data_IF_739052048925
#
_entry.id   IF_739052048925
#
_cell.length_a   1.000
_cell.length_b   1.000
_cell.length_c   1.000
_cell.angle_alpha   90.00
_cell.angle_beta   90.00
_cell.angle_gamma   90.00
#
_symmetry.space_group_name_H-M   'P 1'
#
loop_
_entity.id
_entity.type
_entity.pdbx_description
1 polymer ?
#
# COMPACT_ATOMS: atom_id res chain seq x y z
N UNK A 1 -15.55 -13.19 7.80
CA UNK A 1 -15.36 -12.17 8.56
C UNK A 1 -13.61 -12.91 8.75
N UNK A 2 -13.53 -14.47 9.43
CA UNK A 2 -12.14 -15.06 10.12
C UNK A 2 -11.35 -14.83 8.51
N UNK A 3 -11.58 -15.50 7.32
CA UNK A 3 -11.20 -15.32 6.03
C UNK A 3 -10.47 -14.39 5.64
N UNK A 4 -11.80 -13.12 5.74
CA UNK A 4 -11.31 -11.50 5.10
C UNK A 4 -10.63 -11.47 6.09
N UNK A 5 -10.44 -11.17 7.06
CA UNK A 5 -9.69 -10.48 8.25
C UNK A 5 -8.49 -10.58 9.02
N UNK A 6 -8.24 -12.17 9.00
CA UNK A 6 -7.40 -12.95 9.54
C UNK A 6 -6.30 -14.27 8.95
N UNK A 7 -7.27 -14.18 7.75
CA UNK A 7 -6.60 -15.18 7.07
C UNK A 7 -6.09 -14.72 5.27
N UNK A 8 -6.94 -14.28 4.28
CA UNK A 8 -6.14 -13.43 3.11
C UNK A 8 -6.04 -12.21 3.42
N UNK A 9 -4.84 -11.92 4.45
CA UNK A 9 -4.39 -10.61 5.22
C UNK A 9 -3.40 -9.51 4.06
N UNK A 10 -3.54 -10.26 3.11
CA UNK A 10 -2.68 -9.89 2.06
C UNK A 10 -2.44 -10.14 0.11
N UNK A 11 -2.16 -9.16 -0.11
CA UNK A 11 -2.17 -9.70 -1.65
C UNK A 11 -0.51 -10.28 -2.12
N UNK A 12 -0.03 -11.07 -3.27
CA UNK A 12 1.32 -11.73 -3.37
C UNK A 12 2.12 -11.15 -4.53
N UNK A 13 2.89 -11.24 -4.61
CA UNK A 13 3.82 -11.38 -5.90
C UNK A 13 3.64 -9.47 -6.90
N UNK A 14 4.57 -10.04 -8.05
CA UNK A 14 3.83 -9.05 -8.98
C UNK A 14 4.80 -9.83 -10.34
N UNK A 15 4.11 -8.92 -11.80
CA UNK A 15 4.83 -9.55 -13.26
C UNK A 15 5.20 -8.27 -13.16
N UNK A 16 6.64 -8.38 -14.08
CA UNK A 16 7.37 -7.37 -14.44
C UNK A 16 7.84 -7.75 -16.24
N UNK A 17 7.21 -7.55 -17.23
CA UNK A 17 7.64 -7.37 -18.24
C UNK A 17 8.33 -5.75 -19.09
N UNK A 18 8.93 -6.06 -20.38
CA UNK A 18 9.49 -4.93 -21.39
C UNK A 18 8.18 -4.38 -22.00
N UNK A 19 8.33 -3.13 -21.91
CA UNK A 19 7.00 -2.92 -22.79
C UNK A 19 7.11 -2.75 -24.68
N UNK A 20 8.97 -2.79 -24.73
CA UNK A 20 8.71 -3.07 -26.36
C UNK A 20 9.02 -4.49 -26.87
N UNK A 21 8.92 -5.17 -26.33
CA UNK A 21 9.10 -6.79 -26.67
C UNK A 21 7.75 -7.41 -26.46
N UNK A 22 7.52 -8.13 -27.40
CA UNK A 22 6.15 -9.10 -27.34
C UNK A 22 6.74 -10.48 -28.43
N UNK A 23 5.92 -11.62 -27.86
CA UNK A 23 6.21 -12.70 -28.83
C UNK A 23 5.81 -12.76 -29.94
N UNK A 24 5.82 -13.81 -30.82
CA UNK A 24 5.36 -13.43 -32.66
C UNK A 24 3.91 -13.86 -32.62
N UNK A 25 3.07 -14.15 -31.60
CA UNK A 25 1.64 -14.47 -31.41
C UNK A 25 1.52 -12.65 -30.69
N UNK A 26 2.10 -12.06 -30.66
CA UNK A 26 1.91 -10.71 -29.86
C UNK A 26 1.24 -10.86 -28.40
N UNK A 27 1.93 -11.67 -27.72
CA UNK A 27 2.10 -12.04 -25.96
C UNK A 27 2.67 -11.09 -25.68
N UNK A 28 2.52 -10.58 -24.01
CA UNK A 28 3.52 -9.83 -23.43
C UNK A 28 4.63 -10.83 -23.07
N UNK A 29 5.96 -10.51 -22.89
CA UNK A 29 6.87 -11.40 -22.57
C UNK A 29 7.66 -10.95 -20.94
N UNK A 30 7.71 -11.59 -20.24
CA UNK A 30 7.94 -11.23 -18.78
C UNK A 30 9.20 -12.17 -18.13
N UNK A 31 9.80 -10.62 -17.41
CA UNK A 31 11.24 -10.98 -16.82
C UNK A 31 10.57 -11.55 -15.28
N UNK A 32 9.47 -10.81 -14.70
CA UNK A 32 9.66 -11.46 -13.83
C UNK A 32 8.17 -12.11 -13.50
N UNK A 33 7.70 -13.24 -12.93
CA UNK A 33 6.25 -13.98 -13.53
C UNK A 33 6.14 -14.82 -12.22
N UNK A 34 5.11 -15.45 -12.28
CA UNK A 34 4.57 -16.75 -11.09
C UNK A 34 4.43 -16.54 -9.96
N UNK A 35 4.10 -17.23 -8.91
CA UNK A 35 3.43 -17.60 -7.99
C UNK A 35 4.69 -18.49 -6.97
N UNK A 36 5.73 -18.76 -5.98
CA UNK A 36 6.17 -17.08 -5.64
C UNK A 36 7.04 -16.78 -7.53
N UNK A 37 7.29 -15.19 -6.86
CA UNK A 37 7.67 -14.64 -8.22
C UNK A 37 9.15 -15.52 -8.45
N UNK A 38 9.46 -15.07 -9.86
CA UNK A 38 10.47 -15.83 -10.16
C UNK A 38 11.59 -15.02 -11.83
N UNK A 39 12.47 -14.47 -11.16
CA UNK A 39 13.24 -13.25 -11.86
C UNK A 39 14.06 -14.25 -13.05
N UNK A 40 14.18 -13.88 -14.36
CA UNK A 40 14.86 -14.24 -15.28
C UNK A 40 15.64 -13.16 -15.93
N UNK A 41 16.33 -12.36 -14.56
CA UNK A 41 17.10 -11.24 -14.70
C UNK A 41 17.90 -10.78 -13.23
N UNK A 42 18.51 -9.81 -13.12
CA UNK A 42 19.10 -9.59 -11.56
C UNK A 42 18.07 -8.96 -11.15
N UNK A 43 16.69 -8.65 -11.16
CA UNK A 43 16.01 -7.97 -10.32
C UNK A 43 15.79 -9.07 -8.89
N UNK A 44 15.79 -9.32 -8.02
CA UNK A 44 15.05 -10.16 -6.99
C UNK A 44 13.77 -9.63 -6.75
N UNK A 45 12.98 -9.88 -6.02
CA UNK A 45 11.76 -9.59 -5.41
C UNK A 45 11.77 -10.24 -3.67
N UNK A 46 12.81 -10.02 -2.80
CA UNK A 46 12.60 -10.67 -1.27
C UNK A 46 11.53 -10.43 -0.89
N UNK A 47 10.98 -9.64 -0.83
CA UNK A 47 9.58 -9.79 -0.04
C UNK A 47 8.32 -9.50 -0.94
N UNK A 48 7.47 -10.54 -1.68
CA UNK A 48 6.45 -10.23 -2.66
C UNK A 48 4.97 -9.93 -1.79
N UNK A 49 4.80 -9.99 -0.55
CA UNK A 49 3.60 -9.69 0.10
C UNK A 49 3.31 -8.63 0.43
N UNK A 50 2.08 -8.06 0.25
CA UNK A 50 1.27 -6.35 -0.36
C UNK A 50 0.30 -6.29 0.58
N UNK A 51 0.43 -5.95 1.93
CA UNK A 51 -0.31 -5.66 2.60
C UNK A 51 -0.84 -4.17 2.31
N UNK A 52 -0.33 -3.35 2.15
CA UNK A 52 -0.66 -2.03 1.34
C UNK A 52 -0.58 -1.98 0.26
N UNK A 53 -2.22 -1.75 -0.84
CA UNK A 53 -1.96 -1.52 -1.90
C UNK A 53 -3.12 -1.08 -2.29
N UNK A 54 -2.94 -0.69 -3.81
CA UNK A 54 -4.16 -0.15 -4.11
C UNK A 54 -5.11 -0.34 -4.04
N UNK A 55 -5.62 -1.60 -3.71
CA UNK A 55 -7.01 -2.51 -4.01
C UNK A 55 -7.39 -2.97 -2.18
N UNK A 56 -6.70 -2.85 -1.37
CA UNK A 56 -6.65 -3.22 0.07
C UNK A 56 -7.97 -2.22 0.67
N UNK A 57 -8.89 -2.27 0.47
CA UNK A 57 -10.01 -1.78 1.12
C UNK A 57 -10.25 -2.14 2.55
N UNK A 58 -10.29 -3.22 3.18
CA UNK A 58 -10.85 -3.97 3.99
C UNK A 58 -9.35 -3.77 5.24
N UNK A 59 -9.58 -3.54 6.55
CA UNK A 59 -8.92 -3.44 7.20
C UNK A 59 -8.25 -5.48 7.91
N UNK A 60 -7.61 -5.87 8.32
CA UNK A 60 -6.56 -6.94 8.74
C UNK A 60 -6.00 -7.55 10.14
N UNK A 61 -6.03 -8.17 10.73
CA UNK A 61 -4.97 -8.38 12.08
C UNK A 61 -4.21 -9.77 11.33
N UNK A 62 -2.87 -8.88 11.52
CA UNK A 62 -1.89 -9.33 11.88
C UNK A 62 -1.49 -10.47 12.86
N UNK A 63 -0.30 -11.59 12.66
CA UNK A 63 0.26 -12.21 13.85
C UNK A 63 -0.88 -12.94 15.11
N UNK A 64 -1.96 -13.67 14.42
CA UNK A 64 -3.15 -14.23 14.83
C UNK A 64 -2.90 -15.24 15.22
N UNK A 65 -3.85 -16.35 16.09
CA UNK A 65 -3.59 -17.68 15.90
C UNK A 65 -4.07 -18.22 14.45
N UNK A 66 -4.99 -17.35 13.47
CA UNK A 66 -5.19 -18.38 12.43
C UNK A 66 -4.07 -17.67 11.61
N UNK A 67 -3.33 -19.02 10.86
CA UNK A 67 -2.55 -18.73 9.83
C UNK A 67 -3.23 -17.48 8.59
N UNK A 68 -1.83 -17.17 8.29
CA UNK A 68 -1.82 -16.19 6.95
C UNK A 68 -2.22 -17.04 5.74
N UNK A 69 -2.46 -17.15 4.75
CA UNK A 69 -2.56 -17.60 3.57
C UNK A 69 -1.79 -16.56 2.95
N UNK A 70 -0.52 -17.54 2.23
CA UNK A 70 0.40 -16.73 1.65
C UNK A 70 0.28 -16.67 0.01
N UNK A 71 0.91 -18.26 -0.50
CA UNK A 71 0.47 -18.67 -1.84
C UNK A 71 0.00 -20.07 -2.10
N UNK A 72 -0.63 -20.12 -3.23
CA UNK A 72 -1.24 -21.87 -3.50
C UNK A 72 0.09 -22.61 -4.04
N UNK A 73 0.64 -23.54 -3.67
CA UNK A 73 1.50 -24.60 -4.13
C UNK A 73 1.04 -25.87 -4.15
N UNK A 74 0.95 -26.04 -5.94
CA UNK A 74 0.23 -27.56 -6.54
C UNK A 74 -1.48 -27.21 -5.29
N UNK A 75 -1.39 -28.81 -5.12
CA UNK A 75 -2.44 -29.18 -3.89
C UNK A 75 -2.25 -28.22 -2.58
N UNK A 76 -1.41 -28.08 -1.75
CA UNK A 76 -1.49 -27.29 -0.58
C UNK A 76 -1.35 -25.86 -0.54
N UNK A 77 -1.16 -25.73 0.36
CA UNK A 77 -1.90 -24.27 0.67
C UNK A 77 -0.42 -23.52 1.85
N UNK A 78 0.26 -22.56 1.01
CA UNK A 78 1.65 -22.38 2.09
C UNK A 78 1.08 -20.78 2.87
N UNK A 79 1.03 -21.04 4.02
CA UNK A 79 1.32 -20.15 5.03
C UNK A 79 2.29 -19.51 5.49
N UNK A 80 1.86 -17.83 6.16
CA UNK A 80 3.30 -16.74 6.47
C UNK A 80 3.05 -16.66 7.93
N UNK A 81 3.58 -15.69 8.50
CA UNK A 81 3.62 -15.04 9.60
C UNK A 81 4.04 -13.18 9.61
N UNK A 82 3.31 -12.29 9.81
CA UNK A 82 3.90 -11.28 9.55
C UNK A 82 4.95 -10.73 10.36
N UNK A 83 6.25 -10.54 10.07
CA UNK A 83 7.40 -10.18 10.56
C UNK A 83 7.70 -8.46 10.74
N UNK A 84 6.72 -7.48 10.16
CA UNK A 84 6.79 -6.55 9.85
C UNK A 84 6.47 -5.23 10.81
N UNK A 85 6.97 -4.36 10.69
CA UNK A 85 6.74 -3.34 11.86
C UNK A 85 5.31 -2.11 11.40
N UNK A 86 4.30 -3.08 10.15
CA UNK A 86 3.13 -2.28 10.13
C UNK A 86 1.98 -2.52 11.12
N UNK A 87 1.27 -1.69 10.98
CA UNK A 87 -0.03 -1.77 11.80
C UNK A 87 -0.19 -1.31 13.20
N UNK A 88 -1.04 -1.33 13.86
CA UNK A 88 -1.27 -1.03 15.47
C UNK A 88 -1.28 -1.88 16.34
N UNK A 89 -0.16 -2.45 17.02
CA UNK A 89 -0.62 -3.34 18.09
C UNK A 89 -2.12 -3.43 19.34
N UNK A 90 -2.54 -4.71 18.74
CA UNK A 90 -3.75 -4.63 19.60
C UNK A 90 -4.02 -5.38 21.16
N UNK A 91 -2.93 -4.33 21.91
CA UNK A 91 -2.35 -4.84 23.08
C UNK A 91 -3.42 -4.66 24.67
N UNK A 92 -4.55 -5.47 24.73
CA UNK A 92 -5.27 -5.32 26.12
C UNK A 92 -7.06 -4.66 25.29
N UNK A 93 -7.91 -4.70 26.45
CA UNK A 93 -9.26 -4.93 26.24
C UNK A 93 -9.79 -3.23 25.83
N UNK A 94 -9.13 -2.49 26.17
CA UNK A 94 -9.26 -1.31 25.97
C UNK A 94 -9.18 -1.00 24.51
N UNK A 95 -8.00 -1.29 24.15
CA UNK A 95 -7.63 -1.60 22.08
C UNK A 95 -8.66 -1.90 21.33
N UNK A 96 -9.15 -3.20 22.03
CA UNK A 96 -10.25 -4.17 20.98
C UNK A 96 -11.55 -3.13 21.28
N UNK A 97 -11.66 -2.69 22.38
CA UNK A 97 -13.28 -1.98 22.39
C UNK A 97 -13.34 -0.69 21.09
N UNK A 98 -12.06 0.21 21.69
CA UNK A 98 -12.23 1.19 21.02
C UNK A 98 -12.17 0.89 19.22
N UNK A 99 -11.31 -0.12 18.85
CA UNK A 99 -11.33 -0.89 17.23
C UNK A 99 -12.80 -1.61 16.74
N UNK A 100 -13.34 -2.29 18.11
CA UNK A 100 -14.51 -2.92 17.67
C UNK A 100 -15.89 -1.57 17.60
N UNK A 101 -15.55 -0.53 18.20
CA UNK A 101 -16.68 0.73 18.45
C UNK A 101 -16.24 1.27 16.73
N UNK A 102 -14.98 1.66 16.31
CA UNK A 102 -14.64 2.48 15.49
C UNK A 102 -15.27 1.46 13.93
N UNK A 103 -14.90 0.10 14.21
CA UNK A 103 -15.46 -0.69 12.96
C UNK A 103 -16.35 -0.98 12.89
N UNK A 104 -17.17 -0.90 14.00
CA UNK A 104 -18.63 -1.46 14.52
C UNK A 104 -18.40 -2.88 14.20
N UNK A 105 -17.79 -3.55 14.93
CA UNK A 105 -17.52 -5.05 14.62
C UNK A 105 -17.76 -5.65 15.96
N UNK A 106 -18.48 -6.66 16.12
CA UNK A 106 -18.55 -6.86 17.62
C UNK A 106 -17.49 -8.23 18.12
N UNK A 107 -17.06 -8.75 16.64
CA UNK A 107 -16.17 -10.46 16.44
C UNK A 107 -14.80 -9.81 17.04
N UNK A 108 -14.41 -8.48 16.96
CA UNK A 108 -12.73 -7.91 17.72
C UNK A 108 -12.95 -8.09 18.46
N UNK A 109 -13.85 -7.98 19.65
CA UNK A 109 -13.89 -8.02 20.84
C UNK A 109 -14.52 -9.93 21.55
N UNK A 110 -14.47 -10.28 20.87
CA UNK A 110 -15.02 -11.37 20.55
C UNK A 110 -14.31 -12.87 20.27
N UNK A 111 -12.96 -11.88 19.60
CA UNK A 111 -12.08 -13.46 19.00
C UNK A 111 -11.24 -13.74 20.04
N UNK A 112 -11.17 -14.74 20.10
CA UNK A 112 -10.24 -15.88 20.85
C UNK A 112 -8.58 -15.93 19.88
N UNK A 113 -8.63 -15.79 18.77
CA UNK A 113 -7.67 -15.85 17.53
C UNK A 113 -6.61 -14.10 17.57
N UNK A 114 -7.51 -13.04 17.97
CA UNK A 114 -7.14 -12.06 18.07
C UNK A 114 -6.05 -12.01 19.62
N UNK A 115 -4.39 -11.76 19.51
CA UNK A 115 -3.68 -12.21 20.84
C UNK A 115 -2.82 -10.45 21.11
N UNK A 116 -2.27 -10.76 21.95
CA UNK A 116 -1.56 -9.25 22.52
C UNK A 116 0.08 -8.83 21.40
N UNK A 117 -0.04 -9.99 20.94
CA UNK A 117 1.51 -9.08 19.74
C UNK A 117 0.50 -9.28 18.43
N UNK A 118 -0.98 -9.39 18.43
CA UNK A 118 -1.34 -9.27 16.79
C UNK A 118 -1.78 -7.41 16.85
N UNK A 119 -1.73 -7.54 14.51
CA UNK A 119 -1.61 -5.90 15.42
C UNK A 119 -2.32 -6.15 14.20
N UNK A 120 -3.20 -5.00 14.02
CA UNK A 120 -4.43 -4.23 13.19
C UNK A 120 -3.87 -3.26 12.16
N UNK A 121 -3.91 -3.57 11.28
CA UNK A 121 -3.24 -2.73 9.76
C UNK A 121 -4.76 -2.28 9.31
N UNK A 122 -5.18 -1.13 9.06
CA UNK A 122 -5.99 -0.50 8.41
C UNK A 122 -5.42 0.99 7.57
N UNK A 123 -6.65 1.23 6.83
CA UNK A 123 -6.40 2.57 5.87
C UNK A 123 -5.42 1.83 5.17
N UNK A 124 -5.35 0.57 4.70
CA UNK A 124 -4.27 -0.07 3.74
C UNK A 124 -4.60 0.30 2.28
N UNK A 125 -5.40 0.53 1.51
CA UNK A 125 -5.59 1.17 0.09
C UNK A 125 -4.49 2.75 0.12
N UNK A 126 -4.08 2.91 -0.67
CA UNK A 126 -2.59 3.41 -0.83
C UNK A 126 -3.13 5.09 -0.93
N UNK A 127 -4.28 5.30 -1.76
CA UNK A 127 -4.73 6.41 -2.16
C UNK A 127 -5.59 7.02 -0.70
N UNK A 128 -6.58 5.86 -0.38
CA UNK A 128 -7.16 6.50 0.92
C UNK A 128 -5.65 7.13 2.34
N UNK A 129 -4.78 6.30 2.47
CA UNK A 129 -3.95 6.49 3.20
C UNK A 129 -2.81 7.62 3.23
N UNK A 130 -3.25 8.00 2.10
CA UNK A 130 -2.45 9.49 1.81
C UNK A 130 -3.22 10.79 2.10
N UNK A 131 -4.43 10.33 1.31
CA UNK A 131 -5.56 11.46 1.15
C UNK A 131 -5.67 11.80 3.20
N UNK A 132 -6.14 10.89 3.94
CA UNK A 132 -6.01 11.03 5.70
C UNK A 132 -4.83 11.29 6.19
N UNK A 133 -3.56 11.22 5.37
CA UNK A 133 -2.41 11.72 6.25
C UNK A 133 -1.94 13.19 5.68
N UNK A 134 -2.49 13.61 4.50
CA UNK A 134 -1.96 14.61 3.69
C UNK A 134 -2.90 15.41 3.20
N UNK A 135 -4.29 15.86 3.39
CA UNK A 135 -5.67 15.73 2.96
C UNK A 135 -5.52 17.37 1.74
N UNK A 136 -4.45 18.48 1.89
CA UNK A 136 -3.94 19.21 1.26
C UNK A 136 -3.53 19.27 0.31
N UNK A 137 -3.14 17.77 -0.17
CA UNK A 137 -2.43 17.79 -1.87
C UNK A 137 -3.38 17.02 -2.76
N UNK A 138 -3.59 16.99 -3.60
CA UNK A 138 -3.95 16.67 -5.17
C UNK A 138 -3.28 15.31 -5.41
N UNK A 139 -3.46 14.08 -5.53
CA UNK A 139 -3.15 13.14 -5.84
C UNK A 139 -3.23 12.35 -7.05
N UNK A 140 -2.19 11.78 -8.04
CA UNK A 140 -2.66 11.30 -9.16
C UNK A 140 -3.56 10.26 -8.64
N UNK A 141 -3.97 9.54 -9.77
CA UNK A 141 -4.97 8.51 -9.97
C UNK A 141 -4.41 6.92 -10.16
N UNK A 142 -3.08 6.97 -10.27
CA UNK A 142 -2.83 5.99 -10.51
C UNK A 142 -1.28 5.78 -9.74
N UNK A 143 -1.35 5.06 -8.69
CA UNK A 143 -0.08 4.91 -7.95
C UNK A 143 0.40 3.52 -8.34
N UNK A 144 1.71 3.89 -8.82
CA UNK A 144 2.63 2.63 -9.48
C UNK A 144 3.44 1.62 -8.96
N UNK A 145 4.10 0.46 -8.88
CA UNK A 145 4.74 -0.47 -7.98
C UNK A 145 6.01 -0.59 -8.80
N UNK A 146 7.06 -0.44 -7.31
CA UNK A 146 8.26 -0.66 -7.88
C UNK A 146 9.11 -1.19 -7.00
N UNK A 147 10.19 -2.07 -7.88
CA UNK A 147 11.19 -3.37 -6.64
C UNK A 147 11.95 -2.17 -6.79
N UNK A 148 12.54 -2.19 -5.28
CA UNK A 148 13.66 -1.73 -4.77
C UNK A 148 14.82 -2.38 -4.76
N UNK A 149 16.21 -2.09 -4.75
CA UNK A 149 17.74 -2.54 -5.03
C UNK A 149 17.56 -3.60 -4.04
N UNK A 150 16.95 -3.83 -2.55
CA UNK A 150 16.66 -4.69 -1.62
C UNK A 150 16.00 -5.98 -1.72
N UNK A 151 15.03 -5.72 -3.23
CA UNK A 151 13.91 -6.71 -3.62
C UNK A 151 12.58 -6.64 -2.65
N UNK A 152 12.40 -5.11 -2.23
CA UNK A 152 11.43 -4.86 -1.38
C UNK A 152 10.43 -4.01 -2.30
N UNK A 153 8.69 -4.05 -2.14
CA UNK A 153 7.83 -3.67 -3.24
C UNK A 153 7.65 -1.87 -2.32
N UNK A 154 7.72 -0.81 -3.40
CA UNK A 154 6.92 0.28 -2.57
C UNK A 154 6.19 0.89 -3.94
N UNK A 155 5.10 1.42 -3.08
CA UNK A 155 4.44 2.06 -4.11
C UNK A 155 4.54 3.66 -4.05
N UNK A 156 4.89 3.99 -5.70
CA UNK A 156 4.86 5.42 -5.93
C UNK A 156 3.91 6.02 -6.29
N UNK A 157 3.40 7.52 -5.59
CA UNK A 157 2.49 8.21 -5.74
C UNK A 157 3.00 9.78 -6.21
N UNK A 158 2.62 10.57 -6.99
CA UNK A 158 2.71 11.94 -7.13
C UNK A 158 1.41 12.96 -6.29
N UNK A 159 2.43 13.92 -5.87
CA UNK A 159 1.41 14.51 -5.08
C UNK A 159 1.31 16.40 -5.44
N UNK A 160 0.15 16.72 -5.63
CA UNK A 160 0.25 18.39 -6.42
C UNK A 160 -0.22 18.69 -5.47
N UNK A 161 0.34 19.99 -5.31
CA UNK A 161 0.51 21.72 -4.58
C UNK A 161 -0.91 22.13 -5.83
N UNK A 162 -1.64 22.82 -4.86
CA UNK A 162 -2.80 23.53 -6.12
C UNK A 162 -3.52 24.65 -5.35
N UNK A 163 -3.71 25.71 -5.88
CA UNK A 163 -4.43 27.04 -5.40
C UNK A 163 -5.08 27.54 -6.04
N UNK A 164 -5.91 28.55 -5.73
CA UNK A 164 -7.46 28.97 -6.62
C UNK A 164 -7.07 30.86 -6.94
N UNK A 165 -5.56 31.04 -5.82
CA UNK A 165 -5.12 32.38 -5.33
C UNK A 165 -4.13 32.72 -6.73
N UNK A 166 -3.78 32.52 -6.96
CA UNK A 166 -2.00 32.59 -7.91
C UNK A 166 -2.60 33.82 -8.86
N UNK A 167 -1.95 34.56 -8.58
CA UNK A 167 -2.04 36.09 -9.34
C UNK A 167 -2.18 35.65 -11.03
N UNK A 168 -2.54 36.53 -11.86
CA UNK A 168 -2.88 36.42 -13.31
C UNK A 168 -2.76 35.19 -13.99
N UNK A 169 -3.39 34.39 -13.25
CA UNK A 169 -3.21 32.70 -13.93
C UNK A 169 -5.16 32.46 -14.13
N UNK A 170 -5.24 32.16 -15.16
CA UNK A 170 -6.91 31.77 -15.60
C UNK A 170 -7.09 30.27 -14.80
N UNK A 171 -8.40 30.40 -13.78
CA UNK A 171 -8.61 29.44 -13.24
C UNK A 171 -8.94 27.91 -14.36
N UNK A 172 -8.43 26.76 -13.84
CA UNK A 172 -8.99 25.56 -14.81
C UNK A 172 -9.97 24.69 -14.00
N UNK A 173 -11.04 23.87 -15.06
CA UNK A 173 -12.18 23.58 -13.52
C UNK A 173 -11.61 22.20 -12.88
N UNK A 174 -11.76 22.97 -11.62
CA UNK A 174 -11.90 21.55 -10.86
C UNK A 174 -10.00 21.38 -10.34
N UNK A 175 -9.24 22.24 -10.70
CA UNK A 175 -7.83 22.03 -10.97
C UNK A 175 -7.37 23.35 -9.90
N UNK A 176 -8.04 24.68 -9.63
CA UNK A 176 -7.91 25.85 -9.84
C UNK A 176 -6.58 26.25 -10.76
N UNK A 177 -6.31 27.55 -10.30
CA UNK A 177 -5.22 28.44 -11.38
C UNK A 177 -4.17 28.19 -11.15
N UNK A 178 -3.19 27.40 -10.15
CA UNK A 178 -1.74 26.98 -9.84
C UNK A 178 -2.20 25.46 -9.69
N UNK A 179 -1.26 24.56 -10.10
CA UNK A 179 -0.86 22.99 -9.52
C UNK A 179 0.64 22.94 -10.14
N UNK A 180 1.49 22.38 -8.98
CA UNK A 180 2.56 21.59 -9.09
C UNK A 180 2.99 20.42 -8.78
N UNK A 181 3.74 19.74 -9.55
CA UNK A 181 4.21 18.21 -9.09
C UNK A 181 5.47 18.47 -8.04
N UNK A 182 4.88 19.17 -6.65
CA UNK A 182 5.74 19.11 -5.64
C UNK A 182 6.29 18.13 -5.08
N UNK A 183 5.71 17.33 -4.53
CA UNK A 183 6.03 16.12 -3.99
C UNK A 183 5.99 14.85 -4.56
N UNK A 184 7.08 13.80 -4.78
CA UNK A 184 7.03 12.38 -4.93
C UNK A 184 6.74 11.70 -3.67
N UNK A 185 5.97 10.34 -3.55
CA UNK A 185 5.57 9.94 -2.08
C UNK A 185 5.95 8.32 -2.16
N UNK A 186 6.43 8.06 -1.41
CA UNK A 186 6.93 6.10 -1.68
C UNK A 186 6.23 5.47 -0.63
N UNK A 187 5.29 4.44 -0.62
CA UNK A 187 4.36 3.72 0.47
C UNK A 187 5.20 2.50 0.54
N UNK A 188 5.94 1.67 1.37
CA UNK A 188 5.87 0.08 1.55
C UNK A 188 5.08 -0.57 1.36
N UNK A 189 5.04 -1.56 0.18
CA UNK A 189 3.94 -2.40 0.13
C UNK A 189 3.72 -3.61 1.45
N UNK A 190 4.84 -3.70 2.21
CA UNK A 190 4.96 -4.81 3.53
C UNK A 190 4.63 -3.79 5.00
N UNK A 191 5.22 -3.04 5.14
CA UNK A 191 4.83 -1.88 6.30
C UNK A 191 3.85 -1.11 6.52
N UNK A 192 3.45 -0.79 5.13
CA UNK A 192 2.81 0.75 4.81
C UNK A 192 2.85 1.90 5.44
N UNK A 193 4.58 1.91 5.49
CA UNK A 193 5.20 3.47 5.90
C UNK A 193 5.28 4.21 4.70
N UNK A 194 5.07 5.52 4.98
CA UNK A 194 4.82 6.78 4.14
C UNK A 194 6.09 7.39 4.04
N UNK A 195 6.69 7.76 3.10
CA UNK A 195 8.05 8.89 2.91
C UNK A 195 7.65 9.78 2.21
N UNK A 196 7.76 11.13 2.08
CA UNK A 196 7.64 11.96 1.51
C UNK A 196 9.15 12.95 0.84
N UNK A 197 9.10 12.93 -0.18
CA UNK A 197 10.14 13.43 -1.46
C UNK A 197 9.51 15.01 -1.80
N UNK A 198 10.62 15.95 -1.49
CA UNK A 198 9.94 17.36 -1.85
C UNK A 198 10.38 17.43 -3.23
N UNK A 199 9.60 17.41 -4.44
CA UNK A 199 10.26 17.32 -5.74
C UNK A 199 10.37 18.52 -6.51
N UNK A 200 9.68 20.06 -6.12
CA UNK A 200 10.21 20.97 -6.44
C UNK A 200 10.12 21.80 -5.47
N UNK A 201 11.69 21.81 -5.29
CA UNK A 201 12.17 22.78 -4.10
C UNK A 201 11.96 24.69 -4.11
N UNK A 202 11.14 24.60 -5.53
CA UNK A 202 11.20 26.43 -6.04
C UNK A 202 9.03 26.67 -5.93
N UNK A 203 8.35 25.67 -5.36
CA UNK A 203 7.07 25.36 -5.51
C UNK A 203 6.90 26.58 -4.06
N UNK A 204 6.21 27.51 -4.15
CA UNK A 204 5.73 28.80 -2.88
C UNK A 204 4.93 27.52 -1.99
N UNK A 205 4.12 26.68 -2.45
CA UNK A 205 3.14 26.32 -1.38
C UNK A 205 4.01 25.18 -0.60
N UNK A 206 4.94 24.36 -1.12
CA UNK A 206 5.69 23.58 -0.75
C UNK A 206 6.40 24.00 0.39
N UNK A 207 7.13 25.14 0.30
CA UNK A 207 8.14 25.88 0.88
C UNK A 207 7.23 26.20 2.26
N UNK A 208 5.71 26.02 2.25
CA UNK A 208 5.41 26.72 3.76
C UNK A 208 4.84 25.37 4.44
N UNK A 209 4.88 23.92 3.54
CA UNK A 209 4.27 23.04 4.50
C UNK A 209 5.53 21.90 4.69
N UNK A 210 7.32 22.20 4.09
CA UNK A 210 8.36 21.61 4.17
C UNK A 210 8.99 22.11 5.84
#
# INVERSE_FOLDING_TARGET
WINEHLTYTHGYGICMGPVNHHTKEGLPTFMIKDIPPVSSTNIEVSQPAIYYGELSTSYCFVNTKAKEFDYPSGDENVYTEYSGSGGIPVKGFLRKLLFGLHFKELKILMSSDIQTDSRLMFDRSVSVRLRKLLPFLRYDKDPYIVISEKGRLFWIMDGYTVSNRFPYSQPSRGLGNYIRNSVKITIDAYNGSVKLYVNDPDDILIKVYS
#
